data_IF_864448052317
#
_entry.id   IF_864448052317
#
_cell.length_a   1.000
_cell.length_b   1.000
_cell.length_c   1.000
_cell.angle_alpha   90.00
_cell.angle_beta   90.00
_cell.angle_gamma   90.00
#
_symmetry.space_group_name_H-M   'P 1'
#
loop_
_entity.id
_entity.type
_entity.pdbx_description
1 polymer ?
#
# COMPACT_ATOMS: atom_id res chain seq x y z
N UNK A 1 36.76 2.20 10.25
CA UNK A 1 35.57 1.26 10.30
C UNK A 1 34.53 2.12 9.04
N UNK A 2 33.72 1.38 8.88
CA UNK A 2 32.91 1.59 7.72
C UNK A 2 31.85 3.17 8.04
N UNK A 3 31.14 3.63 7.17
CA UNK A 3 30.50 4.79 7.61
C UNK A 3 29.23 5.05 6.80
N UNK A 4 28.58 5.41 6.84
CA UNK A 4 26.92 5.79 6.58
C UNK A 4 25.60 6.89 7.62
N UNK A 5 24.69 6.86 7.20
CA UNK A 5 23.68 7.62 7.47
C UNK A 5 22.97 7.61 9.12
N UNK A 6 23.62 6.46 10.16
CA UNK A 6 23.39 6.03 11.01
C UNK A 6 21.75 5.47 11.55
N UNK A 7 20.99 5.49 10.47
CA UNK A 7 19.73 5.02 10.40
C UNK A 7 19.39 4.76 9.28
N UNK A 8 18.49 3.48 9.18
CA UNK A 8 18.04 3.01 8.04
C UNK A 8 16.31 2.54 8.08
N UNK A 9 15.85 2.81 7.19
CA UNK A 9 14.51 2.46 6.75
C UNK A 9 14.21 1.46 6.31
N UNK A 10 13.30 0.62 6.42
CA UNK A 10 13.23 -0.85 5.70
C UNK A 10 11.90 -1.01 5.66
N UNK A 11 11.63 -1.01 4.63
CA UNK A 11 9.68 -1.32 4.37
C UNK A 11 9.18 -2.63 4.59
N UNK A 12 8.28 -3.22 5.39
CA UNK A 12 7.72 -4.09 5.14
C UNK A 12 8.10 -5.14 6.32
N UNK A 13 9.46 -5.73 5.84
CA UNK A 13 10.25 -6.95 6.06
C UNK A 13 11.73 -6.69 5.09
N UNK A 14 13.04 -7.29 6.31
CA UNK A 14 14.29 -7.02 5.41
C UNK A 14 15.01 -8.20 6.25
N UNK A 15 16.59 -8.47 5.33
CA UNK A 15 17.46 -8.94 5.99
C UNK A 15 18.78 -8.49 5.77
N UNK A 16 19.60 -9.28 6.68
CA UNK A 16 21.05 -8.29 6.67
C UNK A 16 21.90 -8.07 5.70
N UNK A 17 21.39 -8.53 4.20
CA UNK A 17 21.92 -8.36 3.50
C UNK A 17 21.16 -6.73 3.01
N UNK A 18 19.99 -6.59 2.99
CA UNK A 18 19.67 -5.25 2.79
C UNK A 18 20.29 -4.27 3.94
N UNK A 19 21.48 -4.26 4.21
CA UNK A 19 21.60 -2.98 5.20
C UNK A 19 22.84 -2.49 4.54
N UNK A 20 23.09 -1.23 4.94
CA UNK A 20 23.92 -0.75 4.05
C UNK A 20 24.44 0.25 4.50
N UNK A 21 25.97 0.27 4.60
CA UNK A 21 27.39 0.98 4.97
C UNK A 21 28.06 1.01 3.40
N UNK A 22 29.27 2.04 3.85
CA UNK A 22 30.13 2.37 2.94
C UNK A 22 31.08 2.19 3.48
N UNK A 23 32.49 1.24 2.96
CA UNK A 23 33.24 0.21 3.07
C UNK A 23 33.52 -0.90 1.96
N UNK A 24 34.60 -1.10 2.35
CA UNK A 24 34.78 -2.56 1.79
C UNK A 24 34.57 -3.94 2.41
N UNK A 25 34.27 -4.72 1.60
CA UNK A 25 34.11 -6.63 2.46
C UNK A 25 33.22 -5.82 3.39
N UNK A 26 32.46 -5.53 3.86
CA UNK A 26 31.42 -4.96 5.10
C UNK A 26 30.82 -6.39 5.71
N UNK A 27 31.26 -6.53 6.96
CA UNK A 27 30.45 -7.77 7.72
C UNK A 27 29.77 -7.13 8.68
N UNK A 28 28.54 -7.91 9.12
CA UNK A 28 27.18 -7.18 9.95
C UNK A 28 27.23 -8.27 11.16
N UNK A 29 26.79 -7.84 12.02
CA UNK A 29 27.33 -7.96 13.84
C UNK A 29 26.12 -8.07 14.17
N UNK A 30 26.00 -8.62 15.62
CA UNK A 30 24.87 -8.02 16.29
C UNK A 30 25.38 -7.03 17.72
N UNK A 31 26.95 -7.09 17.77
CA UNK A 31 27.35 -6.42 18.73
C UNK A 31 28.62 -5.68 18.64
N UNK A 32 29.21 -4.35 19.15
CA UNK A 32 30.11 -3.73 18.79
C UNK A 32 31.27 -3.98 19.12
N UNK A 33 31.63 -5.05 19.27
CA UNK A 33 32.50 -6.07 19.73
C UNK A 33 32.71 -7.57 19.82
N UNK A 34 33.56 -8.76 19.26
CA UNK A 34 33.71 -10.10 19.34
C UNK A 34 32.36 -10.37 18.55
N UNK A 35 31.88 -11.48 18.74
CA UNK A 35 30.86 -12.16 17.71
C UNK A 35 31.33 -12.47 16.62
N UNK A 36 30.49 -13.66 16.13
CA UNK A 36 30.96 -13.74 14.95
C UNK A 36 29.59 -12.45 13.17
N UNK A 37 29.99 -12.80 12.19
CA UNK A 37 29.27 -12.06 11.05
C UNK A 37 28.18 -12.30 11.10
N UNK A 38 26.85 -11.82 11.00
CA UNK A 38 25.57 -12.59 11.01
C UNK A 38 25.42 -12.73 9.46
N UNK A 39 24.95 -13.91 9.60
CA UNK A 39 24.22 -14.71 8.10
C UNK A 39 23.53 -13.68 7.54
N UNK A 40 24.17 -13.50 5.84
CA UNK A 40 23.42 -12.12 5.12
C UNK A 40 21.53 -12.41 4.69
N UNK A 41 20.96 -13.70 5.25
CA UNK A 41 19.75 -13.62 5.21
C UNK A 41 18.91 -14.06 6.34
N UNK A 42 19.51 -13.56 7.82
CA UNK A 42 18.95 -13.61 8.60
C UNK A 42 17.67 -12.10 8.85
N UNK A 43 16.57 -12.56 9.23
CA UNK A 43 15.95 -11.43 9.34
C UNK A 43 16.43 -10.11 9.95
N UNK A 44 16.05 -8.84 10.00
CA UNK A 44 15.96 -7.76 10.55
C UNK A 44 14.78 -7.63 11.21
N UNK A 45 15.31 -7.14 12.73
CA UNK A 45 14.26 -6.62 13.61
C UNK A 45 14.41 -5.34 14.15
N UNK A 46 12.91 -5.10 14.36
CA UNK A 46 12.34 -3.61 14.77
C UNK A 46 13.18 -2.93 15.76
N UNK A 47 13.77 -1.71 15.82
CA UNK A 47 14.44 -1.12 16.54
C UNK A 47 15.97 -1.53 16.92
N UNK A 48 15.94 -2.69 16.43
CA UNK A 48 17.41 -3.38 16.52
C UNK A 48 19.02 -2.62 15.79
N UNK A 49 20.07 -2.41 16.73
CA UNK A 49 21.13 -1.76 16.31
C UNK A 49 22.35 -2.47 15.55
N UNK A 50 22.58 -2.51 14.25
CA UNK A 50 23.17 -3.64 13.96
C UNK A 50 24.97 -2.90 13.89
N UNK A 51 26.10 -3.44 13.83
CA UNK A 51 27.31 -3.32 13.60
C UNK A 51 27.90 -4.24 12.81
N UNK A 52 28.59 -2.74 11.41
CA UNK A 52 29.63 -2.87 10.35
C UNK A 52 30.98 -2.94 11.01
N UNK A 53 32.04 -4.03 10.01
CA UNK A 53 32.75 -3.66 9.94
C UNK A 53 33.10 -3.82 8.62
N UNK A 54 34.66 -3.37 8.05
CA UNK A 54 35.05 -3.63 6.61
C UNK A 54 36.46 -3.86 6.76
N UNK A 55 36.92 -4.99 5.70
CA UNK A 55 38.16 -5.87 5.76
C UNK A 55 38.47 -4.92 4.62
N UNK A 56 39.91 -4.19 4.92
CA UNK A 56 41.14 -3.95 4.00
C UNK A 56 42.55 -4.47 4.14
N UNK A 57 43.02 -4.56 3.24
CA UNK A 57 44.33 -5.70 2.58
C UNK A 57 44.06 -6.98 4.10
N UNK A 58 43.21 -8.08 3.83
CA UNK A 58 43.34 -8.59 4.69
C UNK A 58 42.95 -8.65 6.09
N UNK A 59 43.19 -7.11 6.70
CA UNK A 59 42.60 -7.03 7.84
C UNK A 59 41.27 -5.92 8.46
N UNK A 60 40.94 -6.70 9.38
CA UNK A 60 39.20 -6.51 9.46
C UNK A 60 39.19 -5.41 10.30
N UNK A 61 38.54 -4.13 10.32
CA UNK A 61 38.52 -3.07 11.48
C UNK A 61 37.98 -3.47 12.78
N UNK A 62 38.68 -2.72 13.63
CA UNK A 62 38.62 -3.10 14.91
C UNK A 62 37.60 -2.00 15.46
N UNK A 63 37.26 -0.95 15.03
CA UNK A 63 36.06 -0.06 15.21
C UNK A 63 34.73 -0.68 14.19
N UNK A 64 33.58 -0.41 14.51
CA UNK A 64 32.56 -1.10 14.01
C UNK A 64 31.63 0.22 13.81
N UNK A 65 31.07 0.18 12.80
CA UNK A 65 30.36 1.51 11.92
C UNK A 65 29.07 1.04 13.00
N UNK A 66 27.87 1.72 13.69
CA UNK A 66 26.87 1.41 13.96
C UNK A 66 25.82 2.03 13.47
N UNK A 67 24.52 1.13 13.19
CA UNK A 67 23.29 1.13 11.84
C UNK A 67 22.26 0.97 12.60
N UNK A 68 21.51 1.93 12.96
CA UNK A 68 20.07 1.53 13.87
C UNK A 68 19.20 0.85 12.57
N UNK A 69 17.90 -0.03 12.98
CA UNK A 69 17.08 0.01 12.30
C UNK A 69 15.71 -0.07 12.07
N UNK A 70 15.06 0.91 11.39
CA UNK A 70 13.70 1.38 11.49
C UNK A 70 12.47 0.23 10.45
N UNK A 71 11.98 -0.54 11.25
CA UNK A 71 11.18 -1.38 10.01
C UNK A 71 9.44 -0.21 10.39
N UNK A 72 9.25 0.09 8.52
CA UNK A 72 7.79 0.70 8.85
C UNK A 72 6.95 -0.34 7.73
N UNK A 73 5.94 -0.97 8.58
CA UNK A 73 4.85 -1.81 8.15
C UNK A 73 3.78 -1.36 8.13
N UNK A 74 2.99 -0.59 6.96
CA UNK A 74 2.41 0.50 6.67
C UNK A 74 0.56 -0.72 6.77
N UNK A 75 0.11 -0.61 7.40
CA UNK A 75 -1.39 -1.58 7.29
C UNK A 75 -2.08 -1.25 6.01
N UNK A 76 -3.01 -2.10 6.32
CA UNK A 76 -3.80 -2.48 4.76
C UNK A 76 -5.15 -1.30 5.09
N UNK A 77 -5.35 -0.52 4.00
CA UNK A 77 -6.29 0.76 4.20
C UNK A 77 -7.46 -0.12 4.12
N UNK A 78 -8.60 0.53 5.01
CA UNK A 78 -9.82 0.08 5.49
C UNK A 78 -10.76 0.83 4.24
N UNK A 79 -11.77 -0.05 3.69
CA UNK A 79 -12.42 0.66 3.07
C UNK A 79 -14.08 1.12 3.78
N UNK A 80 -14.28 1.92 3.28
CA UNK A 80 -15.63 2.53 4.04
C UNK A 80 -17.04 1.28 2.93
N UNK A 81 -16.42 0.41 2.12
CA UNK A 81 -17.31 -0.82 1.28
C UNK A 81 -17.93 -0.24 -0.27
N UNK A 82 -18.35 -1.32 -1.14
CA UNK A 82 -18.21 -0.86 -2.07
C UNK A 82 -19.74 -0.01 -2.33
N UNK A 83 -19.94 0.59 -3.13
CA UNK A 83 -21.14 1.20 -3.49
C UNK A 83 -21.63 1.09 -4.85
N UNK A 84 -23.18 0.98 -4.64
CA UNK A 84 -24.21 -0.03 -5.79
C UNK A 84 -25.35 0.93 -5.72
N UNK A 85 -26.01 1.81 -6.62
CA UNK A 85 -26.56 2.92 -6.84
C UNK A 85 -27.45 2.56 -7.94
N UNK A 86 -28.63 2.77 -7.76
CA UNK A 86 -29.72 3.04 -8.73
C UNK A 86 -29.15 4.57 -9.68
N UNK A 87 -29.56 4.78 -11.08
CA UNK A 87 -29.11 6.10 -11.73
C UNK A 87 -30.10 6.89 -11.64
N UNK A 88 -29.71 8.37 -11.26
CA UNK A 88 -30.47 9.26 -10.97
C UNK A 88 -29.95 10.18 -12.76
N UNK A 89 -31.04 11.25 -12.40
CA UNK A 89 -30.47 11.89 -13.66
C UNK A 89 -31.03 13.39 -12.96
N UNK A 90 -29.79 13.96 -13.62
CA UNK A 90 -28.65 13.90 -14.19
C UNK A 90 -27.44 12.40 -13.09
N UNK A 91 -26.71 11.97 -14.54
CA UNK A 91 -26.25 10.72 -13.37
C UNK A 91 -25.32 11.54 -12.03
N UNK A 92 -25.54 10.93 -11.20
CA UNK A 92 -24.72 11.30 -10.10
C UNK A 92 -23.06 10.35 -9.93
N UNK A 93 -21.84 11.42 -9.49
CA UNK A 93 -21.00 10.78 -9.17
C UNK A 93 -20.64 10.04 -8.08
N UNK A 94 -20.12 9.37 -8.18
CA UNK A 94 -19.71 7.81 -6.97
C UNK A 94 -18.43 8.56 -7.26
N UNK A 95 -17.45 7.93 -5.44
CA UNK A 95 -16.01 8.69 -4.93
C UNK A 95 -15.77 7.29 -4.14
N UNK A 96 -14.51 6.61 -4.40
CA UNK A 96 -14.32 5.32 -3.13
C UNK A 96 -13.68 6.13 -2.28
N UNK A 97 -14.05 5.49 -1.32
CA UNK A 97 -13.74 5.93 0.30
C UNK A 97 -13.01 4.80 1.03
N UNK A 98 -11.65 4.93 1.00
CA UNK A 98 -11.00 4.27 2.19
C UNK A 98 -10.00 5.53 3.21
N UNK A 99 -9.50 4.60 4.26
CA UNK A 99 -8.65 5.16 5.52
C UNK A 99 -7.60 4.59 5.50
N UNK A 100 -6.60 5.21 6.39
CA UNK A 100 -5.53 5.02 6.78
C UNK A 100 -5.12 4.08 8.07
N UNK A 101 -5.30 3.45 8.62
CA UNK A 101 -5.70 2.42 10.09
C UNK A 101 -3.94 3.57 11.24
N UNK A 102 -3.12 3.41 10.15
CA UNK A 102 -1.86 4.26 10.96
C UNK A 102 -1.76 5.68 10.76
N UNK A 103 -2.95 6.31 10.38
CA UNK A 103 -2.53 8.28 9.96
C UNK A 103 -1.72 8.27 8.50
N UNK A 104 -1.68 7.25 7.74
CA UNK A 104 -0.56 7.35 6.46
C UNK A 104 -1.68 8.00 5.45
N UNK A 105 -1.10 7.92 4.47
CA UNK A 105 -2.46 8.71 3.36
C UNK A 105 -2.12 7.97 2.16
N UNK A 106 -3.82 7.49 1.53
CA UNK A 106 -4.36 6.65 0.52
C UNK A 106 -4.01 7.16 -0.59
N UNK A 107 -3.46 6.25 -1.59
CA UNK A 107 -3.22 6.82 -2.85
C UNK A 107 -4.03 5.56 -2.86
N UNK A 108 -4.63 5.95 -5.05
CA UNK A 108 -5.43 4.60 -5.68
C UNK A 108 -4.76 4.59 -7.32
N UNK A 109 -5.71 3.42 -6.88
CA UNK A 109 -5.01 2.41 -8.13
C UNK A 109 -6.00 1.92 -9.07
N UNK A 110 -5.92 1.44 -10.75
CA UNK A 110 -6.49 1.33 -10.96
C UNK A 110 -6.73 -0.73 -11.19
N UNK A 111 -5.73 -1.45 -10.68
CA UNK A 111 -5.11 -2.45 -10.85
C UNK A 111 -4.60 -3.06 -9.13
N UNK A 112 -4.91 -4.44 -8.72
CA UNK A 112 -4.55 -4.94 -7.41
C UNK A 112 -3.14 -4.67 -7.17
N UNK A 113 -2.44 -4.86 -8.53
CA UNK A 113 -0.75 -4.64 -8.49
C UNK A 113 -0.58 -4.06 -9.74
N UNK A 114 0.84 -3.41 -9.76
CA UNK A 114 1.34 -2.76 -10.37
C UNK A 114 -0.03 -1.33 -11.21
N UNK A 115 -0.23 -1.29 -12.36
CA UNK A 115 -0.90 -0.41 -12.69
C UNK A 115 -1.03 1.08 -12.47
N UNK A 116 -1.91 1.86 -13.03
CA UNK A 116 -1.59 3.27 -13.13
C UNK A 116 -2.41 4.05 -11.99
N UNK A 117 -1.75 4.83 -10.99
CA UNK A 117 -2.15 5.88 -10.20
C UNK A 117 -3.07 6.64 -11.11
N UNK A 118 -4.36 6.88 -9.75
CA UNK A 118 -5.38 7.91 -10.05
C UNK A 118 -5.70 8.63 -8.78
N UNK A 119 -5.20 9.87 -9.80
CA UNK A 119 -5.50 11.33 -8.37
C UNK A 119 -6.50 11.84 -7.81
N UNK A 120 -7.84 11.44 -8.34
CA UNK A 120 -9.01 11.46 -7.95
C UNK A 120 -9.93 10.69 -8.77
N UNK A 121 -10.13 9.55 -7.99
CA UNK A 121 -10.87 8.59 -8.66
C UNK A 121 -12.55 8.90 -8.69
N UNK A 122 -13.03 8.81 -9.24
CA UNK A 122 -14.59 9.13 -9.47
C UNK A 122 -15.60 8.12 -10.19
N UNK A 123 -16.71 7.66 -10.65
CA UNK A 123 -17.22 7.10 -11.62
C UNK A 123 -18.36 7.83 -11.52
N UNK A 124 -19.18 8.20 -12.60
CA UNK A 124 -20.27 8.05 -12.97
C UNK A 124 -21.11 7.41 -14.60
N UNK A 125 -21.13 6.27 -14.85
CA UNK A 125 -21.24 5.72 -15.72
C UNK A 125 -22.02 4.73 -15.20
N UNK A 126 -23.36 3.99 -16.31
CA UNK A 126 -23.72 3.02 -15.73
C UNK A 126 -22.91 1.95 -15.94
N UNK A 127 -22.82 1.00 -15.37
CA UNK A 127 -22.05 -0.28 -14.96
C UNK A 127 -21.23 0.07 -14.03
N UNK A 128 -20.33 -0.44 -13.35
CA UNK A 128 -19.33 -0.83 -12.59
C UNK A 128 -17.97 -0.77 -13.21
N UNK A 129 -16.97 -0.72 -11.65
CA UNK A 129 -15.47 0.13 -11.71
C UNK A 129 -15.19 -0.27 -10.18
N UNK A 130 -14.17 -0.82 -10.24
CA UNK A 130 -13.27 -1.20 -9.15
C UNK A 130 -11.84 -0.41 -9.09
N UNK A 131 -11.24 0.23 -8.20
CA UNK A 131 -10.74 1.06 -7.38
C UNK A 131 -9.95 0.66 -6.47
N UNK A 132 -8.52 -0.03 -6.30
CA UNK A 132 -7.65 0.11 -5.33
C UNK A 132 -7.18 0.56 -4.59
N UNK A 133 -7.14 0.86 -3.35
CA UNK A 133 -6.45 1.62 -2.12
C UNK A 133 -5.17 1.08 -1.79
N UNK A 134 -4.05 2.22 -1.74
CA UNK A 134 -2.93 1.58 -0.97
C UNK A 134 -2.36 2.49 0.06
N UNK A 135 -2.12 2.47 1.22
CA UNK A 135 -1.76 2.98 2.56
C UNK A 135 -0.24 3.19 2.04
N UNK A 136 -0.01 4.69 2.72
CA UNK A 136 1.46 5.03 2.27
C UNK A 136 2.20 5.74 3.65
N UNK A 137 3.26 5.21 4.37
CA UNK A 137 3.58 5.51 5.47
C UNK A 137 5.03 5.46 5.86
N UNK A 138 5.62 6.88 6.29
CA UNK A 138 7.00 7.16 6.33
C UNK A 138 7.38 6.55 5.03
N UNK A 139 6.90 7.15 3.87
CA UNK A 139 8.17 6.36 2.80
C UNK A 139 7.91 4.52 2.24
N UNK A 140 6.63 4.29 3.07
CA UNK A 140 6.80 3.00 2.70
C UNK A 140 5.45 2.69 2.18
N UNK A 141 4.75 1.29 1.58
CA UNK A 141 3.65 1.48 1.05
C UNK A 141 2.99 0.04 1.89
N UNK A 142 1.62 0.15 2.10
CA UNK A 142 1.15 -1.66 1.90
C UNK A 142 1.55 -2.79 1.51
N UNK A 143 1.63 -3.65 1.80
CA UNK A 143 1.66 -4.77 0.99
C UNK A 143 1.18 -5.39 -0.27
N UNK A 144 -0.20 -5.22 0.11
CA UNK A 144 -1.47 -5.24 -0.59
C UNK A 144 -2.44 -3.82 -0.65
N UNK A 145 -3.09 -3.90 -1.74
CA UNK A 145 -4.54 -2.88 -1.58
C UNK A 145 -5.52 -3.15 -1.42
N UNK A 146 -6.42 -2.54 -0.76
CA UNK A 146 -7.87 -2.80 -0.53
C UNK A 146 -8.47 -2.44 -1.78
N UNK A 147 -9.40 -3.45 -2.27
CA UNK A 147 -10.48 -3.13 -3.66
C UNK A 147 -11.72 -2.18 -2.70
N UNK A 148 -12.57 -1.16 -3.79
CA UNK A 148 -13.80 -0.10 -3.01
C UNK A 148 -14.46 -0.60 -5.19
N UNK A 149 -15.48 -1.04 -5.06
CA UNK A 149 -16.43 -1.45 -6.52
C UNK A 149 -17.38 -0.53 -6.12
N UNK A 150 -17.15 0.61 -7.41
CA UNK A 150 -18.18 1.80 -7.54
C UNK A 150 -19.20 0.86 -8.77
N UNK A 151 -20.69 0.96 -8.93
CA UNK A 151 -21.54 0.83 -9.27
C UNK A 151 -23.00 1.90 -9.65
N UNK A 152 -22.79 1.86 -10.69
CA UNK A 152 -24.42 2.79 -11.12
C UNK A 152 -25.40 1.67 -11.99
N UNK A 153 -26.56 1.25 -11.49
CA UNK A 153 -27.36 0.50 -12.03
C UNK A 153 -28.02 1.37 -12.98
N UNK A 154 -27.94 0.48 -14.16
CA UNK A 154 -29.21 1.88 -14.93
C UNK A 154 -30.69 1.54 -14.45
N UNK A 155 -31.51 2.58 -14.60
CA UNK A 155 -32.77 2.86 -14.03
C UNK A 155 -34.07 2.01 -14.61
N UNK A 156 -34.65 0.92 -14.19
CA UNK A 156 -35.99 0.43 -14.93
C UNK A 156 -35.92 1.13 -16.02
N UNK A 157 -36.72 0.33 -17.38
CA UNK A 157 -37.49 0.83 -18.19
C UNK A 157 -38.59 0.37 -18.52
N UNK A 158 -39.70 1.42 -17.73
CA UNK A 158 -40.82 1.37 -17.79
C UNK A 158 -41.40 1.11 -19.03
N UNK A 159 -41.83 0.13 -19.85
CA UNK A 159 -42.56 -0.45 -21.07
C UNK A 159 -43.71 -0.19 -20.80
N UNK A 160 -44.54 0.74 -21.07
CA UNK A 160 -45.99 0.41 -21.11
C UNK A 160 -46.53 -0.11 -22.27
N UNK A 161 -46.63 -1.56 -22.38
CA UNK A 161 -47.36 -2.57 -23.13
C UNK A 161 -48.85 -2.47 -23.72
N UNK A 162 -49.18 -2.22 -22.82
CA UNK A 162 -51.06 -1.71 -23.25
C UNK A 162 -51.42 -0.53 -22.82
N UNK A 163 -51.56 0.43 -23.55
CA UNK A 163 -52.85 1.19 -22.59
C UNK A 163 -54.24 1.10 -23.34
N UNK A 164 -55.24 0.22 -22.61
CA UNK A 164 -56.39 0.31 -22.55
C UNK A 164 -57.14 1.36 -22.07
N UNK A 165 -57.40 2.81 -22.38
CA UNK A 165 -58.48 3.56 -22.17
C UNK A 165 -60.02 2.49 -21.96
N UNK A 166 -60.46 2.37 -20.81
CA UNK A 166 -62.04 1.76 -20.85
C UNK A 166 -62.00 2.97 -19.75
N UNK A 167 -63.20 3.52 -20.08
CA UNK A 167 -64.02 4.44 -19.17
C UNK A 167 -62.88 4.91 -17.73
N UNK A 168 -62.14 6.00 -18.50
CA UNK A 168 -61.49 6.73 -17.51
C UNK A 168 -60.36 6.13 -16.42
N UNK A 169 -60.08 4.79 -16.49
CA UNK A 169 -58.85 4.26 -15.51
C UNK A 169 -57.88 3.84 -16.50
N UNK A 170 -56.38 4.36 -16.07
CA UNK A 170 -55.51 3.79 -16.37
C UNK A 170 -54.88 2.62 -15.70
N UNK A 171 -54.90 1.18 -15.91
CA UNK A 171 -54.35 0.14 -16.11
C UNK A 171 -52.92 -0.16 -16.25
N UNK A 172 -52.30 0.07 -15.20
CA UNK A 172 -50.87 -0.41 -15.48
C UNK A 172 -50.52 -1.80 -14.88
N UNK A 173 -49.87 -3.17 -16.32
CA UNK A 173 -49.56 -4.26 -15.96
C UNK A 173 -48.02 -4.41 -15.55
#
# INVERSE_FOLDING_TARGET
>A
APSGSGNQLVCNSGTISNLVATGTSILWYANTTGGSPLNPTTALVNGTTYYASQTLSSCESRNRYQLAVTITNPALPTSAGNQSVCQTNPIQTLIPVATSPDGGTITWYNAPTGGSLIAAPTWNTIGSTTFYAQNNNNSCTSTARTPVTLEIKAAPLLTITNTTCAANLLTYS
#
